data_IF_653690337952
#
_entry.id   IF_653690337952
#
_cell.length_a   1.000
_cell.length_b   1.000
_cell.length_c   1.000
_cell.angle_alpha   90.00
_cell.angle_beta   90.00
_cell.angle_gamma   90.00
#
_symmetry.space_group_name_H-M   'P 1'
#
loop_
_entity.id
_entity.type
_entity.pdbx_description
1 polymer ?
#
# COMPACT_ATOMS: atom_id res chain seq x y z
N UNK A 1 -14.65 12.22 -6.89
CA UNK A 1 -14.58 12.15 -5.47
C UNK A 1 -13.77 13.62 -4.98
N UNK A 2 -14.49 13.92 -4.17
CA UNK A 2 -13.38 14.55 -3.59
C UNK A 2 -12.49 14.19 -2.30
N UNK A 3 -12.51 12.72 -2.05
CA UNK A 3 -11.44 11.77 -1.55
C UNK A 3 -9.87 11.74 -1.95
N UNK A 4 -9.17 12.34 -1.36
CA UNK A 4 -8.00 10.97 -2.24
C UNK A 4 -8.00 9.97 -2.56
N UNK A 5 -7.32 9.85 -3.39
CA UNK A 5 -7.05 8.27 -4.23
C UNK A 5 -5.58 7.25 -4.14
N UNK A 6 -5.57 6.40 -3.53
CA UNK A 6 -4.64 5.95 -3.43
C UNK A 6 -4.59 4.53 -4.66
N UNK A 7 -4.13 5.02 -5.73
CA UNK A 7 -3.55 4.11 -7.00
C UNK A 7 -2.39 2.95 -6.78
N UNK A 8 -2.59 1.95 -6.58
CA UNK A 8 -2.22 0.63 -7.09
C UNK A 8 -1.84 -0.16 -7.93
N UNK A 9 -0.62 0.13 -9.12
CA UNK A 9 -0.35 -0.03 -10.15
C UNK A 9 0.13 -1.77 -10.31
N UNK A 10 -0.20 -2.65 -10.14
CA UNK A 10 -0.25 -4.12 -10.36
C UNK A 10 0.17 -4.03 -11.92
N UNK A 11 1.44 -3.48 -12.57
CA UNK A 11 1.68 -3.41 -13.60
C UNK A 11 3.09 -4.04 -14.06
N UNK A 12 3.24 -4.08 -15.05
CA UNK A 12 4.72 -4.31 -15.29
C UNK A 12 5.24 -2.84 -16.47
N UNK A 13 6.63 -2.77 -15.53
CA UNK A 13 7.32 -1.65 -16.34
C UNK A 13 6.18 -0.27 -16.35
N UNK A 14 5.76 -0.10 -14.59
CA UNK A 14 5.23 1.15 -14.75
C UNK A 14 5.60 2.50 -15.36
N UNK A 15 6.98 2.77 -15.66
CA UNK A 15 7.34 3.90 -15.99
C UNK A 15 7.00 3.91 -17.31
N UNK A 16 6.57 2.88 -18.18
CA UNK A 16 6.40 2.74 -19.99
C UNK A 16 4.50 3.41 -19.71
N UNK A 17 3.99 3.12 -18.91
CA UNK A 17 2.63 3.22 -18.72
C UNK A 17 2.17 4.73 -17.76
N UNK A 18 3.25 5.18 -17.09
CA UNK A 18 2.62 6.15 -15.67
C UNK A 18 2.17 7.19 -15.93
N UNK A 19 2.35 7.96 -17.03
CA UNK A 19 1.66 9.08 -17.56
C UNK A 19 0.27 8.93 -17.86
N UNK A 20 0.01 7.85 -18.43
CA UNK A 20 -2.06 7.70 -18.72
C UNK A 20 -2.65 8.06 -17.41
N UNK A 21 -2.31 7.64 -15.87
CA UNK A 21 -2.68 7.66 -14.67
C UNK A 21 -2.34 8.97 -14.20
N UNK A 22 -0.94 9.53 -14.03
CA UNK A 22 -1.15 10.96 -13.46
C UNK A 22 -1.39 12.30 -14.02
N UNK A 23 -2.12 11.97 -15.39
CA UNK A 23 -2.99 13.24 -16.06
C UNK A 23 -4.16 12.93 -15.44
N UNK A 24 -4.28 12.27 -14.62
CA UNK A 24 -5.67 12.11 -14.31
C UNK A 24 -6.07 12.02 -12.95
N UNK A 25 -4.89 12.27 -11.98
CA UNK A 25 -5.22 12.52 -11.13
C UNK A 25 -4.66 13.53 -9.84
N UNK A 26 -5.21 14.17 -8.68
CA UNK A 26 -4.98 15.49 -8.33
C UNK A 26 -4.17 15.38 -6.73
N UNK A 27 -3.23 17.04 -6.90
CA UNK A 27 -2.89 16.81 -5.68
C UNK A 27 -3.03 16.63 -4.28
N UNK A 28 -2.67 15.33 -3.93
CA UNK A 28 -2.71 14.39 -2.68
C UNK A 28 -3.39 13.20 -2.68
N UNK A 29 -3.05 12.89 -4.04
CA UNK A 29 -3.52 11.41 -4.95
C UNK A 29 -2.76 10.99 -4.61
N UNK A 30 -2.37 9.77 -4.22
CA UNK A 30 -0.93 8.22 -4.20
C UNK A 30 -0.45 7.60 -5.28
N UNK A 31 0.92 7.29 -5.72
CA UNK A 31 0.42 6.33 -6.43
C UNK A 31 1.34 5.26 -5.89
N UNK A 32 1.19 3.78 -5.80
CA UNK A 32 2.14 3.11 -5.80
C UNK A 32 2.60 2.11 -6.22
N UNK A 33 3.90 1.97 -7.17
CA UNK A 33 4.18 0.98 -7.94
C UNK A 33 5.20 -0.16 -6.80
N UNK A 34 5.45 -1.20 -7.91
CA UNK A 34 6.17 -2.24 -7.18
C UNK A 34 6.90 -2.50 -8.01
N UNK A 35 8.55 -1.81 -7.11
CA UNK A 35 9.64 -1.54 -7.33
C UNK A 35 10.54 -3.21 -8.29
N UNK A 36 9.98 -4.24 -7.16
CA UNK A 36 9.97 -5.09 -8.59
C UNK A 36 9.68 -5.49 -9.89
N UNK A 37 8.92 -4.76 -10.59
CA UNK A 37 8.42 -4.54 -11.14
C UNK A 37 9.21 -3.49 -12.85
N UNK A 38 9.93 -2.83 -11.51
CA UNK A 38 10.40 -1.70 -12.37
C UNK A 38 11.93 -1.64 -12.36
N UNK A 39 12.74 -1.64 -13.71
CA UNK A 39 14.39 -1.52 -14.23
C UNK A 39 14.49 -0.16 -13.27
N UNK A 40 13.92 0.79 -13.29
CA UNK A 40 14.48 2.14 -12.59
C UNK A 40 13.64 2.35 -11.60
N UNK A 41 13.08 2.04 -10.90
CA UNK A 41 11.99 2.21 -10.00
C UNK A 41 12.08 3.85 -9.65
N UNK A 42 13.33 4.61 -9.26
CA UNK A 42 13.74 5.73 -8.73
C UNK A 42 13.34 6.99 -9.88
N UNK A 43 13.35 6.45 -11.06
CA UNK A 43 12.64 7.41 -12.35
C UNK A 43 11.44 7.64 -12.34
N UNK A 44 10.62 6.14 -11.88
CA UNK A 44 8.94 6.22 -12.14
C UNK A 44 8.90 6.86 -10.61
N UNK A 45 9.14 6.79 -9.39
CA UNK A 45 8.93 7.74 -7.95
C UNK A 45 9.07 8.94 -8.24
N UNK A 46 10.40 9.41 -9.21
CA UNK A 46 10.63 11.08 -9.78
C UNK A 46 9.25 11.55 -10.80
N UNK A 47 8.76 10.83 -11.27
CA UNK A 47 7.80 11.15 -12.43
C UNK A 47 6.47 11.66 -11.37
N UNK A 48 6.58 10.93 -10.12
CA UNK A 48 5.30 10.72 -9.24
C UNK A 48 5.28 12.10 -8.25
N UNK A 49 6.46 12.30 -8.46
CA UNK A 49 6.85 13.92 -7.38
C UNK A 49 6.69 14.86 -8.38
N UNK A 50 7.40 14.49 -9.54
CA UNK A 50 7.37 15.72 -10.49
C UNK A 50 5.72 16.01 -10.92
N UNK A 51 5.10 15.59 -10.59
CA UNK A 51 3.67 15.45 -10.87
C UNK A 51 2.73 15.81 -10.04
N UNK A 52 3.45 16.64 -8.92
CA UNK A 52 2.61 16.58 -7.10
C UNK A 52 1.54 15.94 -6.46
N UNK A 53 1.84 14.54 -7.43
CA UNK A 53 1.42 13.17 -6.11
C UNK A 53 2.38 13.06 -5.05
N UNK A 54 1.64 11.64 -4.30
CA UNK A 54 2.21 10.82 -3.36
C UNK A 54 3.04 10.18 -3.78
N UNK A 55 4.12 9.52 -3.71
CA UNK A 55 4.94 8.65 -4.15
C UNK A 55 4.94 7.72 -3.02
N UNK A 56 4.32 6.43 -3.37
CA UNK A 56 4.24 5.27 -2.96
C UNK A 56 4.81 3.90 -3.19
N UNK A 57 5.53 2.79 -2.66
CA UNK A 57 6.42 1.90 -2.97
C UNK A 57 4.56 0.65 -2.31
N UNK A 58 4.85 -0.38 -3.07
CA UNK A 58 3.75 -2.19 -2.97
C UNK A 58 5.16 -2.59 -2.73
N UNK A 59 5.15 -3.38 -1.43
CA UNK A 59 6.12 -4.61 -1.06
C UNK A 59 5.33 -5.94 -1.84
N UNK A 60 5.64 -6.60 -2.36
CA UNK A 60 5.53 -8.07 -1.94
C UNK A 60 5.72 -9.00 -0.81
N UNK A 61 4.79 -10.26 -0.84
CA UNK A 61 5.17 -10.79 0.18
C UNK A 61 6.66 -11.57 0.25
N UNK A 62 7.21 -12.05 -1.02
CA UNK A 62 8.42 -12.72 -1.27
C UNK A 62 9.79 -11.37 -0.97
N UNK A 63 9.39 -10.13 -1.51
CA UNK A 63 10.42 -8.93 -1.68
C UNK A 63 10.97 -8.74 -0.34
N UNK A 64 12.56 -8.74 -0.06
CA UNK A 64 12.94 -8.29 0.62
C UNK A 64 12.94 -6.57 0.99
N UNK A 65 12.93 -6.05 2.34
CA UNK A 65 12.82 -4.61 3.08
C UNK A 65 14.82 -4.45 2.47
N UNK A 66 15.20 -4.73 2.21
CA UNK A 66 16.97 -4.76 1.96
C UNK A 66 16.77 -4.08 0.22
N UNK A 67 15.94 -4.72 -0.44
CA UNK A 67 16.32 -4.30 -1.59
C UNK A 67 15.33 -3.02 -1.92
N UNK A 68 14.77 -2.35 -0.85
CA UNK A 68 13.92 -1.42 -1.56
C UNK A 68 14.14 -0.10 -0.95
N UNK A 69 15.11 -0.52 0.33
CA UNK A 69 15.85 0.28 1.69
C UNK A 69 16.21 1.76 1.03
N UNK A 70 16.74 1.89 -0.27
CA UNK A 70 17.30 3.10 -0.91
C UNK A 70 15.96 3.95 -1.03
N UNK A 71 15.06 3.26 -1.62
CA UNK A 71 13.73 4.31 -1.86
C UNK A 71 12.95 4.26 -0.90
N UNK A 72 13.47 3.80 0.05
CA UNK A 72 12.05 4.05 1.32
C UNK A 72 12.61 6.23 1.84
N UNK A 73 13.93 6.17 1.29
CA UNK A 73 13.89 7.68 1.50
C UNK A 73 13.25 8.30 0.83
N UNK A 74 12.63 8.16 -0.12
CA UNK A 74 11.83 8.97 -1.33
C UNK A 74 11.01 9.18 -1.27
N UNK A 75 9.92 7.92 -0.97
CA UNK A 75 8.81 7.57 -0.83
C UNK A 75 7.99 7.63 0.54
N UNK A 76 6.78 8.45 0.65
CA UNK A 76 5.63 8.66 1.74
C UNK A 76 5.13 7.86 2.18
N UNK A 77 4.76 6.87 1.60
CA UNK A 77 3.89 5.80 1.67
C UNK A 77 4.66 4.39 1.13
N UNK A 78 4.16 3.45 2.19
CA UNK A 78 5.05 1.66 2.04
C UNK A 78 3.73 0.88 1.95
N UNK A 79 3.30 0.49 0.79
CA UNK A 79 1.90 -0.47 0.62
C UNK A 79 2.15 -2.20 1.24
N UNK A 80 2.22 -2.86 1.48
CA UNK A 80 2.55 -4.27 2.20
C UNK A 80 1.96 -4.98 2.23
N UNK A 81 2.27 -5.97 0.78
CA UNK A 81 1.49 -7.24 0.32
C UNK A 81 1.27 -8.59 1.01
N UNK A 82 -0.26 -8.55 2.08
CA UNK A 82 -0.02 -9.74 2.96
C UNK A 82 -0.47 -10.60 2.07
N UNK A 83 -0.22 -10.85 0.82
CA UNK A 83 -1.17 -11.74 0.30
C UNK A 83 -0.51 -11.29 -1.20
N UNK A 84 0.35 -12.59 -1.86
CA UNK A 84 0.06 -12.27 -3.71
C UNK A 84 -0.45 -11.15 -3.96
N UNK A 85 0.32 -10.24 -5.58
CA UNK A 85 -0.73 -9.37 -5.69
C UNK A 85 -1.51 -10.41 -7.41
N UNK A 86 -2.68 -9.70 -7.67
CA UNK A 86 -3.52 -10.13 -8.78
C UNK A 86 -4.67 -10.76 -8.62
N UNK A 87 -4.75 -10.90 -7.57
CA UNK A 87 -5.87 -12.06 -7.34
C UNK A 87 -6.72 -11.72 -5.77
N UNK A 88 -7.79 -11.40 -5.72
CA UNK A 88 -8.58 -11.18 -3.80
C UNK A 88 -9.02 -12.79 -3.91
N UNK A 89 -9.14 -12.41 -2.37
CA UNK A 89 -9.71 -13.81 -1.46
C UNK A 89 -8.71 -14.62 -1.44
N UNK A 90 -7.00 -14.44 -1.21
CA UNK A 90 -6.20 -15.23 -0.93
C UNK A 90 -6.24 -15.09 0.43
N UNK A 91 -5.73 -15.90 1.16
CA UNK A 91 -5.05 -16.46 2.19
C UNK A 91 -3.60 -15.32 2.64
N UNK A 92 -4.22 -14.68 4.18
CA UNK A 92 -2.96 -13.49 4.73
C UNK A 92 -1.52 -15.27 4.97
N UNK A 93 -0.50 -14.70 4.60
CA UNK A 93 0.97 -14.78 4.77
C UNK A 93 1.51 -14.56 5.89
N UNK A 94 1.61 -15.67 6.85
CA UNK A 94 2.11 -15.03 8.30
C UNK A 94 3.58 -14.36 8.55
N UNK A 95 4.39 -14.89 7.69
CA UNK A 95 5.57 -14.07 7.99
C UNK A 95 5.55 -12.69 7.19
N UNK A 96 4.48 -12.36 6.53
CA UNK A 96 4.57 -11.14 6.36
C UNK A 96 4.17 -10.10 7.26
N UNK A 97 3.90 -10.07 8.67
CA UNK A 97 3.96 -9.93 9.79
C UNK A 97 4.79 -9.03 10.55
N UNK A 98 6.11 -10.02 10.26
CA UNK A 98 7.25 -10.25 10.52
C UNK A 98 8.24 -8.81 10.05
N UNK A 99 7.44 -8.80 8.31
CA UNK A 99 7.94 -7.51 7.75
C UNK A 99 7.51 -6.32 8.07
N UNK A 100 6.09 -6.33 8.49
CA UNK A 100 5.53 -4.99 9.05
C UNK A 100 5.94 -4.06 9.47
N UNK A 101 6.40 -5.41 10.93
CA UNK A 101 7.51 -4.79 12.42
C UNK A 101 8.29 -4.20 12.29
N UNK A 102 8.62 -4.58 11.33
CA UNK A 102 10.72 -4.14 10.80
C UNK A 102 10.28 -2.73 10.29
N UNK A 103 9.44 -2.59 9.38
CA UNK A 103 9.07 -1.42 8.43
C UNK A 103 8.69 -0.20 9.53
N UNK A 104 7.31 -0.78 10.62
CA UNK A 104 7.25 -0.38 11.45
C UNK A 104 8.72 0.81 12.25
N UNK A 105 9.45 -0.04 12.49
CA UNK A 105 10.91 0.73 13.19
C UNK A 105 11.53 1.22 11.97
N UNK A 106 11.93 1.03 11.32
CA UNK A 106 12.62 1.83 10.30
C UNK A 106 12.02 3.34 9.58
N UNK A 107 10.61 3.59 9.97
CA UNK A 107 10.43 4.50 9.51
C UNK A 107 10.16 5.33 10.55
N UNK A 108 10.44 5.13 11.29
CA UNK A 108 11.13 6.02 12.49
C UNK A 108 11.62 7.37 12.43
N UNK A 109 13.08 6.39 11.26
CA UNK A 109 14.44 7.19 10.69
C UNK A 109 13.85 7.62 9.51
N UNK A 110 12.86 7.41 8.73
CA UNK A 110 12.68 7.56 7.24
C UNK A 110 11.24 8.05 6.97
N UNK A 111 11.05 8.48 7.77
CA UNK A 111 9.50 9.60 8.08
C UNK A 111 8.67 8.70 6.69
N UNK A 112 8.16 7.48 6.34
CA UNK A 112 7.17 7.06 5.62
C UNK A 112 6.19 6.52 6.34
N UNK A 113 4.91 6.20 5.99
CA UNK A 113 3.93 5.57 6.36
C UNK A 113 3.52 4.45 6.12
N UNK A 114 2.87 3.39 6.88
CA UNK A 114 3.04 1.95 6.82
C UNK A 114 1.46 1.83 6.19
N UNK A 115 1.36 1.16 5.24
CA UNK A 115 -0.05 0.80 4.95
C UNK A 115 -0.38 -0.67 4.94
N UNK A 116 -1.68 -1.65 4.57
CA UNK A 116 -1.57 -2.41 4.34
C UNK A 116 -2.42 -3.09 3.53
N UNK A 117 -1.71 -3.93 2.86
CA UNK A 117 -3.33 -4.92 1.57
C UNK A 117 -2.56 -5.94 1.27
N UNK A 118 -3.82 -6.80 1.19
CA UNK A 118 -4.50 -8.50 1.22
C UNK A 118 -4.75 -8.95 2.60
N UNK A 119 -6.30 -9.71 2.71
CA UNK A 119 -6.71 -10.39 3.28
C UNK A 119 -6.76 -9.56 4.81
N UNK A 120 -7.25 -8.10 4.83
CA UNK A 120 -7.07 -7.50 5.96
C UNK A 120 -8.40 -7.97 6.19
N UNK A 121 -8.10 -8.52 7.75
CA UNK A 121 -9.35 -9.34 8.68
C UNK A 121 -9.26 -8.04 9.82
N UNK A 122 -10.69 -8.16 11.08
CA UNK A 122 -10.52 -7.22 12.29
C UNK A 122 -9.68 -7.38 13.42
N UNK A 123 -9.42 -8.67 13.05
CA UNK A 123 -8.11 -9.31 13.97
C UNK A 123 -6.91 -8.76 14.09
N UNK A 124 -6.54 -8.54 12.62
CA UNK A 124 -5.03 -8.27 11.87
C UNK A 124 -5.48 -6.55 11.95
N UNK A 125 -6.27 -5.87 12.03
CA UNK A 125 -6.61 -4.74 11.93
C UNK A 125 -6.21 -3.99 13.48
N UNK A 126 -6.77 -4.84 14.68
CA UNK A 126 -6.95 -4.35 15.96
C UNK A 126 -5.47 -4.85 16.58
N UNK A 127 -4.70 -5.73 16.46
CA UNK A 127 -2.96 -6.36 16.07
C UNK A 127 -2.28 -4.65 15.80
N UNK A 128 -2.40 -4.94 14.23
CA UNK A 128 -1.43 -3.61 14.01
C UNK A 128 -1.95 -2.44 13.64
N UNK A 129 -3.47 -1.98 13.76
CA UNK A 129 -3.28 -0.31 13.83
C UNK A 129 -2.46 -0.38 15.20
N UNK A 130 -2.63 -0.47 16.51
CA UNK A 130 -1.77 0.64 17.31
C UNK A 130 -0.83 0.08 17.54
N UNK A 131 0.33 -0.46 16.36
CA UNK A 131 1.66 -0.86 16.32
C UNK A 131 1.92 0.31 15.43
N UNK A 132 1.35 1.04 14.67
CA UNK A 132 1.41 2.08 13.91
C UNK A 132 1.37 1.86 12.32
N UNK A 133 0.22 0.59 11.79
CA UNK A 133 -0.21 0.72 10.86
C UNK A 133 -1.27 2.20 10.05
N UNK A 134 -1.02 2.65 8.96
CA UNK A 134 -1.82 4.31 9.47
C UNK A 134 -2.86 3.84 8.47
N UNK A 135 -3.00 2.67 7.28
CA UNK A 135 -4.21 2.32 6.84
C UNK A 135 -4.23 0.88 6.31
N UNK A 136 -5.41 0.47 6.27
CA UNK A 136 -5.86 -1.19 5.77
C UNK A 136 -7.01 -0.49 4.48
N UNK A 137 -6.41 -1.53 3.04
CA UNK A 137 -7.17 -1.73 1.77
C UNK A 137 -8.15 -2.66 2.27
N UNK A 138 -9.37 -2.22 2.25
CA UNK A 138 -10.65 -3.02 2.89
C UNK A 138 -10.99 -4.08 1.36
N UNK A 139 -11.08 -5.13 1.36
CA UNK A 139 -11.66 -5.48 0.08
C UNK A 139 -12.42 -6.82 0.58
N UNK A 140 -12.81 -8.14 0.21
CA UNK A 140 -13.39 -9.05 -0.05
C UNK A 140 -13.33 -10.10 1.65
N UNK A 141 -12.35 -9.45 2.04
CA UNK A 141 -12.06 -10.36 3.72
C UNK A 141 -13.01 -9.73 4.21
N UNK A 142 -13.14 -8.31 4.61
CA UNK A 142 -14.32 -7.76 5.41
C UNK A 142 -15.24 -6.88 4.56
N UNK A 143 -14.99 -6.00 3.64
CA UNK A 143 -15.84 -5.34 3.40
C UNK A 143 -16.88 -5.81 2.15
N UNK A 144 -16.38 -6.49 1.11
CA UNK A 144 -17.50 -6.50 -0.23
C UNK A 144 -17.79 -7.90 0.21
N UNK A 145 -19.60 -7.85 -0.54
CA UNK A 145 -20.05 -8.85 -0.43
C UNK A 145 -20.67 -9.65 1.19
N UNK A 146 -20.24 -9.12 1.61
CA UNK A 146 -20.82 -9.05 3.28
C UNK A 146 -22.69 -9.19 3.39
N UNK A 147 -23.37 -8.36 2.68
CA UNK A 147 -24.86 -8.20 2.58
C UNK A 147 -25.35 -7.62 3.71
N UNK A 148 -24.20 -6.85 4.02
CA UNK A 148 -24.65 -5.42 4.90
C UNK A 148 -23.75 -4.28 4.28
N UNK A 149 -24.96 -3.08 4.81
CA UNK A 149 -24.05 -2.12 4.05
C UNK A 149 -23.01 -1.43 4.83
N UNK A 150 -22.05 -0.63 3.79
CA UNK A 150 -20.74 -0.25 4.06
C UNK A 150 -20.38 0.62 5.16
N UNK A 151 -21.23 1.15 5.14
CA UNK A 151 -21.05 1.87 6.51
C UNK A 151 -21.35 1.65 7.63
N UNK A 152 -21.76 0.58 7.95
CA UNK A 152 -22.38 -0.18 9.02
C UNK A 152 -20.89 -0.59 9.17
N UNK A 153 -20.42 -1.61 8.17
CA UNK A 153 -19.11 -2.36 8.38
C UNK A 153 -18.02 -1.40 9.11
N UNK A 154 -18.01 -0.12 8.02
CA UNK A 154 -16.91 0.86 8.17
C UNK A 154 -16.88 1.42 10.12
N UNK A 155 -18.09 1.46 10.36
CA UNK A 155 -18.71 2.31 11.34
C UNK A 155 -17.92 1.53 12.66
N UNK A 156 -17.84 0.19 12.57
CA UNK A 156 -17.37 -1.42 13.16
C UNK A 156 -15.75 -1.38 13.56
N UNK A 157 -15.09 -0.82 12.31
CA UNK A 157 -13.72 -1.26 11.91
C UNK A 157 -13.27 -0.08 12.55
N UNK A 158 -13.74 1.11 12.28
CA UNK A 158 -13.31 2.00 13.24
C UNK A 158 -13.48 2.31 14.53
N UNK A 159 -13.63 1.06 14.82
CA UNK A 159 -13.34 1.21 16.57
C UNK A 159 -12.52 0.05 17.41
N UNK A 160 -12.10 -0.54 16.55
CA UNK A 160 -10.87 -1.18 16.93
C UNK A 160 -9.43 -0.79 16.85
#
# INVERSE_FOLDING_TARGET
>A
TDKPLDVHLMIEHPNTHISLFLNSLKEGDTVYIHPEAEYHPSTTLQKIIDAGLVPGIAVNPGTSIETVMEMLQIVDKVLVMSVNPGNAGQMYLPYVGKKIERLLKIREEMHFEVYWDGACSADKISTFAPMGVKGFVLGTTLLFGKGRPYADILKEIRRL
#
